data_IF_682623210977
#
_entry.id   IF_682623210977
#
_cell.length_a   1.000
_cell.length_b   1.000
_cell.length_c   1.000
_cell.angle_alpha   90.00
_cell.angle_beta   90.00
_cell.angle_gamma   90.00
#
_symmetry.space_group_name_H-M   'P 1'
#
loop_
_entity.id
_entity.type
_entity.pdbx_description
1 polymer ?
#
# COMPACT_ATOMS: atom_id res chain seq x y z
N UNK A 1 -20.45 -19.72 -5.77
CA UNK A 1 -19.71 -20.76 -6.78
C UNK A 1 -18.89 -20.03 -7.53
N UNK A 2 -18.21 -18.71 -7.45
CA UNK A 2 -17.19 -18.21 -7.86
C UNK A 2 -15.82 -18.84 -6.61
N UNK A 3 -16.36 -18.51 -5.34
CA UNK A 3 -14.73 -18.53 -4.53
C UNK A 3 -14.59 -20.19 -4.12
N UNK A 4 -15.59 -20.89 -4.33
CA UNK A 4 -15.44 -22.48 -4.68
C UNK A 4 -14.26 -22.98 -5.41
N UNK A 5 -14.33 -22.82 -6.86
CA UNK A 5 -13.64 -22.76 -7.84
C UNK A 5 -12.10 -21.76 -7.41
N UNK A 6 -12.28 -20.85 -7.10
CA UNK A 6 -11.23 -20.08 -6.63
C UNK A 6 -10.48 -21.26 -5.58
N UNK A 7 -10.60 -21.47 -4.57
CA UNK A 7 -9.96 -22.61 -3.61
C UNK A 7 -9.66 -23.69 -3.68
N UNK A 8 -10.65 -24.14 -5.28
CA UNK A 8 -10.11 -25.40 -6.17
C UNK A 8 -9.04 -25.03 -6.37
N UNK A 9 -8.55 -24.07 -7.48
CA UNK A 9 -7.50 -23.57 -8.02
C UNK A 9 -6.26 -23.53 -7.73
N UNK A 10 -6.42 -22.88 -6.12
CA UNK A 10 -5.49 -22.69 -5.37
C UNK A 10 -5.07 -24.15 -4.09
N UNK A 11 -5.53 -25.15 -4.49
CA UNK A 11 -5.77 -26.25 -3.73
C UNK A 11 -4.71 -27.10 -3.75
N UNK A 12 -3.50 -27.20 -3.52
CA UNK A 12 -1.84 -27.78 -3.39
C UNK A 12 -1.51 -27.21 -4.96
N UNK A 13 -1.77 -26.15 -4.72
CA UNK A 13 -0.74 -25.30 -6.05
C UNK A 13 0.54 -25.20 -5.77
N UNK A 14 1.22 -25.76 -6.85
CA UNK A 14 2.80 -26.00 -7.03
C UNK A 14 3.43 -25.03 -8.34
N UNK A 15 4.54 -24.55 -8.13
CA UNK A 15 5.24 -23.67 -9.22
C UNK A 15 6.54 -25.37 -9.42
N UNK A 16 6.47 -25.26 -10.76
CA UNK A 16 8.02 -26.25 -11.02
C UNK A 16 9.37 -25.01 -11.75
N UNK A 17 10.48 -25.25 -11.00
CA UNK A 17 11.36 -24.85 -11.63
C UNK A 17 12.27 -25.60 -12.46
N UNK A 18 12.82 -25.44 -13.43
CA UNK A 18 13.90 -26.50 -14.25
C UNK A 18 14.88 -25.91 -14.28
N UNK A 19 15.50 -25.79 -13.49
CA UNK A 19 17.19 -25.78 -13.49
C UNK A 19 17.92 -26.88 -14.39
N UNK A 20 19.16 -27.09 -15.10
CA UNK A 20 19.64 -27.26 -15.96
C UNK A 20 19.79 -28.90 -15.77
N UNK A 21 19.77 -29.68 -14.56
CA UNK A 21 19.61 -30.97 -14.35
C UNK A 21 18.30 -31.51 -14.01
N UNK A 22 17.64 -30.75 -13.08
CA UNK A 22 16.58 -31.14 -12.80
C UNK A 22 15.03 -30.37 -12.29
N UNK A 23 13.81 -30.95 -12.51
CA UNK A 23 12.76 -29.78 -12.16
C UNK A 23 12.71 -30.08 -10.89
N UNK A 24 12.53 -28.75 -10.04
CA UNK A 24 12.20 -28.55 -8.56
C UNK A 24 10.54 -28.43 -8.99
N UNK A 25 9.61 -29.14 -8.23
CA UNK A 25 8.19 -28.72 -7.66
C UNK A 25 8.40 -28.19 -6.42
N UNK A 26 7.83 -27.14 -6.29
CA UNK A 26 7.80 -25.87 -4.82
C UNK A 26 6.94 -25.63 -4.42
N UNK A 27 6.00 -26.01 -3.45
CA UNK A 27 4.84 -25.76 -2.93
C UNK A 27 4.15 -24.36 -2.37
N UNK A 28 3.57 -23.71 -3.59
CA UNK A 28 3.43 -22.07 -3.33
C UNK A 28 2.20 -22.13 -2.00
N UNK A 29 2.70 -21.54 -1.18
CA UNK A 29 1.96 -21.16 0.41
C UNK A 29 0.99 -20.04 0.24
N UNK A 30 2.11 -18.77 -0.38
CA UNK A 30 1.59 -17.67 -0.12
C UNK A 30 2.26 -16.90 -1.54
N UNK A 31 1.42 -16.29 -2.12
CA UNK A 31 1.72 -14.99 -2.94
C UNK A 31 0.88 -15.36 -4.48
N UNK A 32 1.17 -14.72 -5.02
CA UNK A 32 0.06 -14.71 -6.40
C UNK A 32 0.95 -15.41 -7.89
N UNK A 33 0.18 -15.71 -8.76
CA UNK A 33 0.74 -15.98 -9.74
C UNK A 33 1.03 -14.72 -10.49
N UNK A 34 2.27 -14.06 -11.34
CA UNK A 34 2.30 -13.76 -12.25
C UNK A 34 2.10 -13.86 -13.51
N UNK A 35 0.92 -13.06 -14.22
CA UNK A 35 0.15 -13.74 -15.81
C UNK A 35 -1.12 -14.09 -15.34
N UNK A 36 -1.39 -14.37 -14.23
CA UNK A 36 -2.72 -14.54 -13.91
C UNK A 36 -3.81 -13.10 -13.93
N UNK A 37 -4.73 -13.41 -14.93
CA UNK A 37 -5.92 -12.23 -14.93
C UNK A 37 -6.67 -12.03 -14.03
N UNK A 38 -6.68 -12.65 -12.98
CA UNK A 38 -7.82 -13.11 -12.11
C UNK A 38 -7.38 -11.93 -11.04
N UNK A 39 -5.77 -12.57 -10.77
CA UNK A 39 -5.18 -12.23 -9.15
C UNK A 39 -5.43 -11.41 -8.87
N UNK A 40 -4.58 -10.11 -9.92
CA UNK A 40 -4.44 -8.98 -9.33
C UNK A 40 -5.38 -7.99 -8.89
N UNK A 41 -6.66 -8.19 -9.61
CA UNK A 41 -7.80 -8.29 -8.85
C UNK A 41 -8.48 -8.68 -7.58
N UNK A 42 -8.25 -10.11 -7.35
CA UNK A 42 -8.04 -10.63 -5.95
C UNK A 42 -7.67 -9.71 -5.38
N UNK A 43 -5.98 -9.41 -5.39
CA UNK A 43 -5.30 -9.11 -4.40
C UNK A 43 -5.84 -7.38 -3.99
N UNK A 44 -6.48 -6.73 -4.82
CA UNK A 44 -6.91 -5.31 -5.10
C UNK A 44 -8.14 -5.49 -4.57
N UNK A 45 -8.95 -6.26 -4.63
CA UNK A 45 -10.14 -6.41 -3.50
C UNK A 45 -10.25 -6.64 -2.17
N UNK A 46 -9.22 -7.21 -2.24
CA UNK A 46 -8.79 -7.78 -1.05
C UNK A 46 -8.41 -6.88 0.04
N UNK A 47 -7.32 -5.80 -0.35
CA UNK A 47 -7.10 -4.52 0.13
C UNK A 47 -7.72 -3.86 0.22
N UNK A 48 -8.97 -3.57 -0.70
CA UNK A 48 -10.18 -2.77 -0.63
C UNK A 48 -10.84 -2.70 0.81
N UNK A 49 -11.34 -4.37 1.00
CA UNK A 49 -11.98 -4.86 1.88
C UNK A 49 -11.92 -4.63 3.11
N UNK A 50 -9.98 -4.72 3.04
CA UNK A 50 -9.20 -4.35 4.52
C UNK A 50 -10.08 -2.29 4.66
N UNK A 51 -9.34 -2.08 3.35
CA UNK A 51 -9.72 0.01 4.07
C UNK A 51 -11.04 0.14 4.14
N UNK A 52 -12.09 -0.69 3.42
CA UNK A 52 -13.48 -0.54 3.84
C UNK A 52 -13.79 -1.01 5.53
N UNK A 53 -12.83 -1.64 6.57
CA UNK A 53 -13.55 -1.87 7.27
C UNK A 53 -12.54 -1.34 8.49
N UNK A 54 -11.40 -0.32 8.03
CA UNK A 54 -10.97 0.33 8.95
C UNK A 54 -12.14 1.65 9.47
N UNK A 55 -12.68 2.01 10.45
CA UNK A 55 -13.26 2.63 11.42
C UNK A 55 -12.22 4.24 11.22
N UNK A 56 -12.28 4.66 9.97
CA UNK A 56 -11.47 6.37 9.74
C UNK A 56 -12.60 7.34 9.56
N UNK A 57 -13.82 7.02 9.70
CA UNK A 57 -14.59 8.16 9.31
C UNK A 57 -14.54 9.82 10.25
N UNK A 58 -13.63 9.77 11.22
CA UNK A 58 -13.36 10.87 11.80
C UNK A 58 -11.60 11.39 11.70
N UNK A 59 -10.90 10.44 10.76
CA UNK A 59 -9.42 10.83 10.53
C UNK A 59 -9.42 11.36 9.03
N UNK A 60 -8.02 11.79 9.18
CA UNK A 60 -7.92 12.64 7.58
C UNK A 60 -8.60 14.03 7.31
N UNK A 61 -8.02 14.41 6.21
CA UNK A 61 -8.38 15.84 5.96
C UNK A 61 -9.77 16.10 5.16
N UNK A 62 -10.42 17.15 5.16
CA UNK A 62 -11.88 16.97 4.69
C UNK A 62 -11.72 18.30 3.93
N UNK A 63 -12.16 18.09 2.67
CA UNK A 63 -12.26 18.51 0.86
C UNK A 63 -13.63 18.82 0.54
N UNK A 64 -14.10 19.81 0.25
CA UNK A 64 -15.36 20.27 -0.07
C UNK A 64 -16.32 19.06 0.35
N UNK A 65 -16.56 19.55 2.05
CA UNK A 65 -17.57 18.55 3.02
C UNK A 65 -17.59 17.03 2.82
N UNK A 66 -16.50 16.73 2.22
CA UNK A 66 -16.05 15.23 2.13
C UNK A 66 -14.84 14.81 2.97
N UNK A 67 -15.04 14.04 3.57
CA UNK A 67 -13.01 13.29 4.32
C UNK A 67 -12.45 12.26 3.95
N UNK A 68 -11.72 12.88 3.42
CA UNK A 68 -10.44 11.62 2.39
C UNK A 68 -9.10 11.62 3.70
N UNK A 69 -9.01 10.11 3.25
CA UNK A 69 -8.05 9.57 4.24
C UNK A 69 -6.85 8.92 3.82
N UNK A 70 -7.85 8.28 2.32
CA UNK A 70 -6.26 7.57 1.46
C UNK A 70 -6.54 7.50 0.05
N UNK A 71 -5.54 7.28 -0.57
CA UNK A 71 -5.93 6.78 -1.73
C UNK A 71 -4.83 5.57 -2.35
N UNK A 72 -5.44 4.77 -3.04
CA UNK A 72 -5.12 3.49 -3.30
C UNK A 72 -4.75 3.16 -4.56
N UNK A 73 -3.72 2.87 -5.33
CA UNK A 73 -3.92 2.00 -6.73
C UNK A 73 -3.08 1.27 -6.86
N UNK A 74 -3.18 0.06 -7.23
CA UNK A 74 -2.67 -1.54 -7.28
C UNK A 74 -2.20 -1.96 -5.84
N UNK A 75 -1.10 -1.79 -5.64
CA UNK A 75 -0.24 -2.04 -4.23
C UNK A 75 0.38 -0.45 -3.41
N UNK A 76 0.51 0.43 -4.20
CA UNK A 76 0.68 1.97 -4.10
C UNK A 76 -0.81 2.52 -3.00
N UNK A 77 -0.12 3.03 -1.99
CA UNK A 77 -1.68 3.53 -1.01
C UNK A 77 -0.61 4.77 -0.66
N UNK A 78 -1.51 5.95 -0.26
CA UNK A 78 -1.06 7.04 0.49
C UNK A 78 -2.08 7.06 1.46
N UNK A 79 -1.42 7.49 2.88
CA UNK A 79 -2.67 7.92 3.98
C UNK A 79 -2.53 9.02 3.87
N UNK A 80 -3.60 10.32 4.45
CA UNK A 80 -3.49 11.80 4.11
C UNK A 80 -4.07 11.98 5.78
N UNK A 81 -3.06 12.69 6.13
CA UNK A 81 -3.74 12.75 7.85
C UNK A 81 -3.54 14.37 7.99
N UNK A 82 -4.32 15.06 9.45
CA UNK A 82 -3.80 16.58 9.75
C UNK A 82 -2.72 16.69 10.60
N UNK A 83 -2.03 15.47 10.91
CA UNK A 83 -0.87 15.66 12.04
C UNK A 83 -0.53 14.34 11.91
N UNK A 84 0.43 13.89 13.07
CA UNK A 84 1.77 13.06 12.91
C UNK A 84 0.64 12.13 13.81
N UNK A 85 0.09 12.17 14.59
CA UNK A 85 -0.80 11.55 15.91
C UNK A 85 -1.95 10.23 15.42
N UNK A 86 -2.48 10.48 14.33
CA UNK A 86 -3.48 10.36 13.49
C UNK A 86 -2.66 9.71 11.91
N UNK A 87 -1.32 9.83 11.58
CA UNK A 87 -0.56 9.24 10.71
C UNK A 87 -0.34 8.08 11.62
N UNK A 88 -0.14 8.01 12.36
CA UNK A 88 0.18 7.02 13.11
C UNK A 88 -0.88 5.99 13.87
N UNK A 89 -1.88 6.44 14.44
CA UNK A 89 -3.14 5.68 14.89
C UNK A 89 -3.46 4.87 13.10
N UNK A 90 -3.66 5.77 11.80
CA UNK A 90 -4.06 4.87 10.86
C UNK A 90 -3.05 4.13 10.45
N UNK A 91 -1.93 3.68 10.35
CA UNK A 91 -1.13 3.21 10.03
C UNK A 91 -1.37 1.61 10.68
N UNK A 92 -0.37 1.74 12.02
CA UNK A 92 -0.69 0.81 13.01
C UNK A 92 -2.14 0.08 12.66
N UNK A 93 -3.46 0.92 12.95
CA UNK A 93 -4.54 -0.29 12.19
C UNK A 93 -4.92 -0.46 10.98
N UNK A 94 -3.50 0.05 9.95
CA UNK A 94 -3.32 -0.64 8.70
C UNK A 94 -2.78 -1.64 8.44
N UNK A 95 -1.21 -1.59 9.23
CA UNK A 95 -0.66 -3.00 9.45
C UNK A 95 -0.62 -3.80 10.18
N UNK A 96 -1.96 -3.23 11.30
CA UNK A 96 -2.72 -4.96 11.99
C UNK A 96 -3.58 -5.43 11.27
N UNK A 97 -4.46 -4.25 10.10
CA UNK A 97 -5.47 -5.41 9.14
C UNK A 97 -4.61 -6.00 8.59
N UNK A 98 -3.88 -5.49 7.65
CA UNK A 98 -2.90 -6.50 6.69
C UNK A 98 -2.08 -7.65 7.06
N UNK A 99 -1.71 -7.88 8.46
CA UNK A 99 -1.28 -8.67 9.15
C UNK A 99 -2.22 -9.93 9.33
N UNK A 100 -3.48 -9.55 9.36
CA UNK A 100 -4.72 -10.58 9.62
C UNK A 100 -4.84 -11.25 8.72
N UNK A 101 -4.56 -10.57 7.01
CA UNK A 101 -4.74 -11.44 5.80
C UNK A 101 -3.64 -11.92 5.01
N UNK A 102 -2.32 -11.58 6.47
CA UNK A 102 -1.60 -12.24 5.51
C UNK A 102 -0.46 -11.21 4.66
N UNK A 103 -0.85 -9.65 4.60
CA UNK A 103 0.07 -9.32 3.80
C UNK A 103 1.18 -8.30 4.68
N UNK A 104 1.94 -7.45 5.02
CA UNK A 104 3.27 -7.36 5.43
C UNK A 104 3.54 -5.49 4.33
N UNK A 105 4.29 -4.42 5.37
CA UNK A 105 4.07 -3.13 4.54
C UNK A 105 5.53 -3.65 4.20
N UNK A 106 5.63 -2.53 3.26
CA UNK A 106 7.16 -2.66 3.14
C UNK A 106 7.85 -1.40 3.66
N UNK A 107 8.59 -1.32 4.78
CA UNK A 107 8.71 -0.51 5.43
C UNK A 107 9.99 0.53 5.43
N UNK A 108 10.91 -0.21 4.21
CA UNK A 108 11.77 0.28 3.65
C UNK A 108 11.48 1.16 2.51
N UNK A 109 10.05 0.98 1.75
CA UNK A 109 9.67 1.92 0.99
C UNK A 109 8.65 2.52 0.93
N UNK A 110 8.02 2.90 2.34
CA UNK A 110 7.04 3.30 3.25
C UNK A 110 8.23 5.06 3.42
N UNK A 111 7.46 6.24 3.18
CA UNK A 111 8.03 7.35 3.13
C UNK A 111 7.27 8.46 3.91
N UNK A 112 7.17 8.88 4.52
CA UNK A 112 6.09 10.29 5.20
C UNK A 112 6.54 11.37 4.64
N UNK A 113 5.73 12.59 3.71
CA UNK A 113 5.88 13.92 3.57
C UNK A 113 4.91 14.95 4.30
N UNK A 114 5.75 15.73 4.68
CA UNK A 114 4.88 16.66 5.61
C UNK A 114 4.76 17.74 4.62
N UNK A 115 3.70 18.46 4.69
CA UNK A 115 3.19 20.19 4.41
C UNK A 115 3.48 21.00 5.63
N UNK A 116 4.06 21.86 5.34
CA UNK A 116 4.48 22.83 6.03
C UNK A 116 5.70 22.80 7.73
N UNK A 117 6.22 24.16 7.99
CA UNK A 117 6.97 24.07 8.79
C UNK A 117 7.00 23.43 10.00
N UNK A 118 6.47 22.17 9.84
CA UNK A 118 6.51 21.25 11.30
C UNK A 118 7.63 20.93 12.01
N UNK A 119 7.63 20.93 13.21
CA UNK A 119 9.46 20.65 14.01
C UNK A 119 8.73 18.59 13.64
N UNK A 120 10.45 18.56 13.51
CA UNK A 120 10.59 17.45 13.55
C UNK A 120 10.43 16.38 14.17
N UNK A 121 9.31 15.77 14.71
CA UNK A 121 8.84 14.56 15.94
C UNK A 121 8.96 13.66 14.96
N UNK A 122 9.52 12.62 15.52
CA UNK A 122 9.86 10.94 15.04
C UNK A 122 8.68 10.34 15.01
N UNK A 123 8.71 9.29 13.56
CA UNK A 123 7.79 9.20 13.55
C UNK A 123 7.95 7.55 13.29
N UNK A 124 7.64 6.53 13.72
CA UNK A 124 7.70 5.02 14.04
C UNK A 124 7.19 4.08 14.26
N UNK A 125 6.70 2.94 13.05
CA UNK A 125 5.93 2.01 13.26
C UNK A 125 6.95 0.80 14.05
N UNK A 126 6.56 0.12 14.88
CA UNK A 126 7.66 -1.08 15.33
C UNK A 126 8.94 -0.59 15.81
N UNK A 127 9.37 -0.04 16.19
CA UNK A 127 10.56 1.01 16.82
C UNK A 127 11.43 1.13 15.46
N UNK A 128 10.81 1.58 14.23
CA UNK A 128 11.81 1.66 12.78
C UNK A 128 11.28 3.18 12.61
N UNK A 129 12.12 3.98 12.31
CA UNK A 129 12.26 5.56 11.95
C UNK A 129 11.58 5.65 10.31
N UNK A 130 10.55 6.22 9.83
CA UNK A 130 10.42 6.26 8.48
C UNK A 130 11.52 7.08 8.57
N UNK A 131 11.33 7.43 7.27
CA UNK A 131 12.53 8.19 6.22
C UNK A 131 11.03 9.60 5.43
N UNK A 132 11.52 10.80 6.13
CA UNK A 132 11.01 11.71 5.79
C UNK A 132 11.70 11.86 4.32
N UNK A 133 10.35 12.44 3.48
CA UNK A 133 11.26 12.84 1.89
C UNK A 133 10.15 14.29 1.83
N UNK A 134 11.44 15.24 0.80
CA UNK A 134 10.63 16.68 0.38
C UNK A 134 9.70 16.07 -1.02
N UNK A 135 9.60 15.10 -1.65
CA UNK A 135 9.27 15.43 -2.54
C UNK A 135 8.99 13.23 -3.11
N UNK A 136 7.90 12.88 -3.52
CA UNK A 136 7.73 11.79 -4.10
C UNK A 136 7.18 11.64 -5.38
N UNK A 137 7.14 10.57 -6.08
CA UNK A 137 6.62 9.99 -7.34
C UNK A 137 5.08 9.35 -7.48
N UNK A 138 4.04 9.73 -7.15
CA UNK A 138 3.03 9.04 -7.50
C UNK A 138 2.13 9.10 -8.67
N UNK A 139 2.33 7.95 -9.32
CA UNK A 139 1.57 7.27 -10.68
C UNK A 139 2.01 8.65 -11.69
N UNK A 140 2.91 8.30 -11.52
CA UNK A 140 4.47 9.33 -12.87
C UNK A 140 3.84 11.07 -12.02
N UNK A 141 3.10 11.53 -10.99
CA UNK A 141 2.77 12.90 -10.27
C UNK A 141 3.74 12.88 -9.18
N UNK A 142 4.66 14.13 -9.47
CA UNK A 142 5.78 14.02 -8.44
C UNK A 142 4.73 15.33 -7.48
N UNK A 143 5.03 15.04 -6.47
CA UNK A 143 4.05 15.31 -5.49
C UNK A 143 5.22 16.04 -4.60
N UNK A 144 5.27 17.52 -4.25
CA UNK A 144 6.17 18.07 -3.33
C UNK A 144 5.93 19.12 -2.41
N UNK A 145 6.57 19.60 -1.20
CA UNK A 145 6.38 20.38 -0.24
C UNK A 145 5.88 21.64 -0.71
N UNK A 146 5.97 22.15 -1.89
CA UNK A 146 6.05 23.65 -2.44
C UNK A 146 4.78 23.60 -2.76
N UNK A 147 4.13 22.19 -3.31
CA UNK A 147 2.89 22.60 -4.24
C UNK A 147 3.50 23.09 -5.74
N UNK A 148 5.09 22.79 -6.11
CA UNK A 148 5.62 23.46 -7.04
C UNK A 148 5.69 22.73 -8.35
N UNK A 149 4.40 23.05 -9.40
CA UNK A 149 3.78 21.97 -10.66
C UNK A 149 5.13 22.27 -11.81
N UNK A 150 5.95 23.04 -11.09
CA UNK A 150 6.74 23.48 -12.65
C UNK A 150 7.81 22.14 -12.79
N UNK A 151 7.92 21.47 -11.97
CA UNK A 151 9.22 20.02 -12.29
C UNK A 151 7.83 19.10 -12.93
N UNK A 152 6.95 18.99 -12.93
CA UNK A 152 5.69 18.13 -13.86
C UNK A 152 5.48 18.73 -15.04
N UNK A 153 5.23 20.09 -14.90
CA UNK A 153 5.61 20.80 -16.35
C UNK A 153 6.41 20.39 -17.48
N UNK A 154 7.72 20.67 -16.91
CA UNK A 154 8.81 20.60 -17.42
C UNK A 154 9.16 19.16 -18.14
N UNK A 155 8.33 18.01 -17.79
CA UNK A 155 8.47 16.37 -17.65
C UNK A 155 7.82 16.10 -18.67
N UNK A 156 6.51 16.49 -18.90
CA UNK A 156 5.45 16.44 -20.26
C UNK A 156 6.00 17.49 -21.10
N UNK A 157 7.05 17.92 -21.90
CA UNK A 157 7.46 18.37 -23.08
C UNK A 157 8.29 17.27 -23.59
#
# INVERSE_FOLDING_TARGET
>A
MYIKILRGLYKNFTTKISPFYNDINIDVKIGVRQGDTILPKLFTATLQNVMQKLEWDNMGVKIDGRQLHHLCFADDIVLITPNIRQAQLMLDDFDKACGKIGLRLNLTKTMFIKYGLISCAPFTLDVTNFSGCFSYVYLDRKINMMNDLVPELSRRK
#
